data_IF_633584991371
#
_entry.id   IF_633584991371
#
_cell.length_a   1.000
_cell.length_b   1.000
_cell.length_c   1.000
_cell.angle_alpha   90.00
_cell.angle_beta   90.00
_cell.angle_gamma   90.00
#
_symmetry.space_group_name_H-M   'P 1'
#
loop_
_entity.id
_entity.type
_entity.pdbx_description
1 polymer ?
#
# COMPACT_ATOMS: atom_id res chain seq x y z
N UNK A 1 0.94 30.01 7.92
CA UNK A 1 2.15 30.77 8.09
C UNK A 1 2.49 31.88 9.12
N UNK A 2 1.96 31.94 9.93
CA UNK A 2 1.91 33.03 11.16
C UNK A 2 2.74 32.07 12.20
N UNK A 3 3.25 31.36 11.94
CA UNK A 3 4.81 30.25 13.59
C UNK A 3 5.83 30.18 12.92
N UNK A 4 6.22 29.87 11.61
CA UNK A 4 7.59 29.99 11.19
C UNK A 4 8.36 30.72 11.04
N UNK A 5 7.92 32.31 10.85
CA UNK A 5 8.43 33.64 10.87
C UNK A 5 9.38 33.82 12.31
N UNK A 6 9.03 33.71 13.35
CA UNK A 6 9.72 33.12 14.48
C UNK A 6 11.06 33.01 15.07
N UNK A 7 11.50 31.78 14.12
CA UNK A 7 12.79 31.19 14.31
C UNK A 7 14.34 31.47 13.66
N UNK A 8 13.80 32.15 12.78
CA UNK A 8 15.16 32.64 12.12
C UNK A 8 15.34 33.88 11.47
N UNK A 9 16.71 34.49 12.64
CA UNK A 9 17.08 35.98 12.60
C UNK A 9 17.39 36.47 11.77
N UNK A 10 16.56 36.74 10.27
CA UNK A 10 16.56 37.30 9.42
C UNK A 10 16.52 38.71 9.22
N UNK A 11 17.34 39.54 9.34
CA UNK A 11 17.52 41.06 8.92
C UNK A 11 16.56 41.66 8.49
N UNK A 12 15.80 42.92 8.68
CA UNK A 12 15.14 43.81 8.22
C UNK A 12 15.71 43.68 6.00
N UNK A 13 16.45 43.74 5.74
CA UNK A 13 17.24 43.77 4.53
C UNK A 13 16.63 42.57 3.54
N UNK A 14 16.80 41.44 4.56
CA UNK A 14 16.43 39.87 3.44
C UNK A 14 15.11 40.14 3.04
N UNK A 15 13.92 40.61 4.00
CA UNK A 15 12.89 40.71 3.91
C UNK A 15 12.45 41.92 2.74
N UNK A 16 13.47 43.01 2.32
CA UNK A 16 12.91 44.31 1.71
C UNK A 16 13.72 43.89 0.09
N UNK A 17 14.82 42.59 0.32
CA UNK A 17 15.08 42.01 -1.01
C UNK A 17 14.26 41.27 -1.46
N UNK A 18 13.48 40.00 -0.95
CA UNK A 18 12.37 39.25 -1.25
C UNK A 18 10.90 39.87 -1.91
N UNK A 19 10.98 41.24 -0.79
CA UNK A 19 9.96 41.98 -1.15
C UNK A 19 10.08 42.65 -2.60
N UNK A 20 10.90 43.35 -2.56
CA UNK A 20 11.33 43.81 -4.02
C UNK A 20 11.51 42.85 -5.16
N UNK A 21 12.25 41.64 -4.79
CA UNK A 21 12.31 40.67 -6.29
C UNK A 21 11.11 39.90 -6.71
N UNK A 22 9.76 40.10 -5.69
CA UNK A 22 8.47 39.21 -5.78
C UNK A 22 7.90 40.74 -6.14
N UNK A 23 7.74 41.93 -6.64
CA UNK A 23 7.37 43.01 -7.06
C UNK A 23 8.13 43.40 -8.50
N UNK A 24 9.10 42.53 -8.51
CA UNK A 24 9.77 42.90 -10.06
C UNK A 24 9.33 42.30 -11.11
N UNK A 25 8.94 40.69 -11.02
CA UNK A 25 8.72 39.92 -11.80
C UNK A 25 6.80 39.40 -11.78
N UNK A 26 6.10 40.17 -11.55
CA UNK A 26 4.80 40.50 -11.59
C UNK A 26 4.32 41.53 -12.28
N UNK A 27 4.72 41.32 -13.97
CA UNK A 27 3.72 42.46 -15.20
C UNK A 27 2.22 41.84 -14.67
N UNK A 28 2.16 42.93 -14.03
CA UNK A 28 0.54 43.66 -13.71
C UNK A 28 -0.64 42.72 -15.29
N UNK A 29 -0.89 41.63 -14.97
CA UNK A 29 -2.26 41.32 -15.28
C UNK A 29 -3.21 42.02 -14.38
N UNK A 30 -4.67 42.98 -15.12
CA UNK A 30 -4.90 43.85 -14.00
C UNK A 30 -6.38 43.50 -13.98
N UNK A 31 -6.63 41.64 -13.80
CA UNK A 31 -7.61 41.08 -13.35
C UNK A 31 -6.95 39.83 -12.34
N UNK A 32 -6.80 40.12 -11.27
CA UNK A 32 -6.58 39.58 -10.11
C UNK A 32 -8.10 39.89 -9.55
N UNK A 33 -9.08 38.42 -9.90
CA UNK A 33 -10.26 38.41 -9.93
C UNK A 33 -11.03 38.73 -7.98
N UNK A 34 -11.13 39.63 -7.32
CA UNK A 34 -11.71 40.17 -6.18
C UNK A 34 -12.84 39.91 -5.68
N UNK A 35 -13.47 39.13 -6.54
CA UNK A 35 -15.19 38.71 -6.18
C UNK A 35 -15.33 38.08 -5.14
N UNK A 36 -16.06 38.25 -4.59
CA UNK A 36 -16.51 37.48 -2.79
C UNK A 36 -16.88 36.06 -3.05
N UNK A 37 -17.06 35.26 -2.22
CA UNK A 37 -17.44 33.81 -2.28
C UNK A 37 -19.00 33.29 -2.80
N UNK A 38 -19.68 34.52 -2.29
CA UNK A 38 -20.66 34.34 -2.45
C UNK A 38 -21.03 35.04 -3.68
N UNK A 39 -20.34 35.19 -5.05
CA UNK A 39 -20.62 35.79 -6.19
C UNK A 39 -20.38 34.34 -7.04
N UNK A 40 -21.23 34.34 -8.03
CA UNK A 40 -20.22 33.40 -9.26
C UNK A 40 -19.31 34.14 -10.00
N UNK A 41 -18.32 33.47 -9.99
CA UNK A 41 -17.24 33.79 -11.35
C UNK A 41 -18.14 34.13 -13.07
N UNK A 42 -17.88 35.34 -13.10
CA UNK A 42 -18.99 35.69 -14.35
C UNK A 42 -17.32 35.13 -15.58
N UNK A 43 -18.19 34.37 -16.54
CA UNK A 43 -16.97 33.89 -17.85
C UNK A 43 -16.32 31.97 -17.50
N UNK A 44 -16.32 31.73 -16.38
CA UNK A 44 -16.28 30.50 -15.95
C UNK A 44 -17.50 29.60 -16.11
N UNK A 45 -17.78 28.94 -17.23
CA UNK A 45 -19.11 27.70 -17.30
C UNK A 45 -18.43 26.40 -16.69
N UNK A 46 -19.58 26.46 -15.35
CA UNK A 46 -19.16 25.19 -14.84
C UNK A 46 -19.24 24.07 -15.86
N UNK A 47 -18.08 23.07 -15.99
CA UNK A 47 -18.38 22.31 -17.05
C UNK A 47 -19.41 20.77 -15.84
N UNK A 48 -20.78 21.19 -15.72
CA UNK A 48 -21.65 20.24 -15.71
C UNK A 48 -21.01 19.23 -16.02
N UNK A 49 -21.32 17.95 -15.25
CA UNK A 49 -20.71 16.94 -16.23
C UNK A 49 -21.79 16.11 -16.91
N UNK A 50 -21.14 15.65 -17.98
CA UNK A 50 -22.51 15.25 -19.00
C UNK A 50 -23.42 14.67 -18.73
N UNK A 51 -24.73 14.89 -18.64
CA UNK A 51 -26.04 14.00 -18.40
C UNK A 51 -25.84 12.53 -18.99
N UNK A 52 -24.84 12.25 -20.02
CA UNK A 52 -24.42 10.47 -20.48
C UNK A 52 -23.76 9.96 -20.09
N UNK A 53 -23.23 10.26 -18.88
CA UNK A 53 -22.33 9.48 -18.00
C UNK A 53 -23.16 8.01 -17.73
N UNK A 54 -22.50 6.94 -17.59
CA UNK A 54 -22.89 5.79 -18.33
C UNK A 54 -22.36 5.14 -16.93
N UNK A 55 -22.66 5.28 -15.92
CA UNK A 55 -21.59 4.49 -14.93
C UNK A 55 -21.90 2.50 -15.24
N UNK A 56 -20.66 2.09 -14.96
CA UNK A 56 -20.33 0.62 -15.33
C UNK A 56 -20.82 -0.33 -14.02
N UNK A 57 -22.15 -0.94 -14.39
CA UNK A 57 -22.60 -1.73 -13.13
C UNK A 57 -21.54 -2.90 -12.98
N UNK A 58 -21.66 -3.86 -13.76
CA UNK A 58 -20.83 -4.84 -13.81
C UNK A 58 -18.74 -4.24 -13.93
N UNK A 59 -17.84 -5.08 -13.28
CA UNK A 59 -16.24 -4.93 -14.00
C UNK A 59 -16.14 -5.80 -15.04
N UNK A 60 -15.34 -5.08 -15.65
CA UNK A 60 -14.44 -5.62 -17.16
C UNK A 60 -13.58 -5.91 -16.84
N UNK A 61 -13.45 -7.04 -17.10
CA UNK A 61 -12.07 -7.79 -17.11
C UNK A 61 -11.07 -8.23 -18.65
N UNK A 62 -10.78 -7.87 -18.97
CA UNK A 62 -9.46 -8.03 -20.37
C UNK A 62 -8.21 -9.04 -19.74
N UNK A 63 -7.86 -10.28 -20.04
CA UNK A 63 -6.61 -10.82 -20.30
C UNK A 63 -5.77 -10.70 -21.69
N UNK A 64 -4.63 -9.89 -21.41
CA UNK A 64 -3.77 -10.11 -22.72
C UNK A 64 -3.08 -11.51 -22.99
N UNK A 65 -2.72 -11.54 -24.08
CA UNK A 65 -1.73 -12.63 -24.64
C UNK A 65 -0.66 -13.29 -23.95
N UNK A 66 0.13 -12.31 -22.67
CA UNK A 66 0.97 -12.86 -21.77
C UNK A 66 0.52 -13.21 -20.72
N UNK A 67 -0.72 -13.39 -20.58
CA UNK A 67 -1.69 -13.68 -19.14
C UNK A 67 -1.66 -12.39 -18.31
N UNK A 68 -1.23 -11.19 -18.53
CA UNK A 68 -1.77 -10.49 -17.66
C UNK A 68 -3.41 -9.89 -17.52
N UNK A 69 -3.79 -9.43 -16.51
CA UNK A 69 -5.06 -9.48 -16.29
C UNK A 69 -5.46 -7.85 -15.91
N UNK A 70 -6.54 -7.38 -16.75
CA UNK A 70 -6.79 -5.99 -16.65
C UNK A 70 -8.39 -6.00 -16.07
N UNK A 71 -8.58 -4.91 -14.60
CA UNK A 71 -9.93 -5.27 -14.24
C UNK A 71 -10.19 -3.83 -14.03
N UNK A 72 -11.46 -2.55 -14.89
CA UNK A 72 -11.51 -1.77 -14.69
C UNK A 72 -13.21 -1.79 -14.08
N UNK A 73 -13.32 -0.64 -13.62
CA UNK A 73 -14.82 -0.10 -13.20
C UNK A 73 -14.77 1.46 -13.67
N UNK A 74 -15.70 2.15 -14.76
CA UNK A 74 -15.44 3.15 -14.42
C UNK A 74 -16.90 3.75 -13.66
N UNK A 75 -16.93 4.76 -12.64
CA UNK A 75 -17.60 5.04 -11.81
C UNK A 75 -17.35 6.84 -11.90
N UNK A 76 -18.43 6.94 -11.72
CA UNK A 76 -18.61 9.07 -11.61
C UNK A 76 -17.81 9.47 -10.68
N UNK A 77 -16.88 10.99 -11.41
CA UNK A 77 -16.06 11.57 -10.59
C UNK A 77 -14.49 11.79 -11.44
N UNK A 78 -14.10 12.62 -10.60
CA UNK A 78 -12.68 12.93 -11.92
C UNK A 78 -11.56 12.69 -10.76
N UNK A 79 -11.75 11.67 -10.29
CA UNK A 79 -10.65 10.76 -9.35
C UNK A 79 -10.88 8.69 -9.88
N UNK A 80 -9.70 9.02 -10.18
CA UNK A 80 -9.49 7.56 -10.25
C UNK A 80 -8.47 7.00 -9.03
N UNK A 81 -8.15 5.74 -8.68
CA UNK A 81 -7.58 4.68 -7.99
C UNK A 81 -7.34 3.57 -8.91
N UNK A 82 -5.73 2.92 -9.33
CA UNK A 82 -5.45 2.39 -10.14
C UNK A 82 -4.25 1.28 -8.69
N UNK A 83 -4.25 0.17 -9.02
CA UNK A 83 -3.22 -0.71 -8.35
C UNK A 83 -2.91 -1.54 -9.14
N UNK A 84 -1.82 -1.82 -8.87
CA UNK A 84 -1.10 -3.54 -9.40
C UNK A 84 -1.04 -4.25 -7.99
N UNK A 85 -1.66 -5.73 -8.39
CA UNK A 85 -1.62 -6.35 -7.46
C UNK A 85 -0.70 -7.71 -7.70
N UNK A 86 0.11 -7.97 -7.07
CA UNK A 86 1.31 -8.98 -7.31
C UNK A 86 0.40 -9.82 -6.88
N UNK A 87 0.72 -11.63 -7.21
CA UNK A 87 0.47 -12.66 -5.97
C UNK A 87 1.99 -12.81 -5.96
N UNK A 88 2.19 -12.32 -4.50
CA UNK A 88 3.81 -12.57 -3.99
C UNK A 88 3.66 -12.13 -2.80
N UNK A 89 4.23 -12.42 -1.59
CA UNK A 89 4.51 -12.17 -0.42
C UNK A 89 5.55 -13.16 0.76
N UNK A 90 5.05 -12.42 1.95
CA UNK A 90 5.82 -13.48 2.73
C UNK A 90 5.49 -15.06 2.66
N UNK A 91 4.06 -15.24 2.44
CA UNK A 91 3.77 -16.90 2.08
C UNK A 91 4.87 -17.75 0.90
N UNK A 92 5.58 -16.38 0.04
CA UNK A 92 6.21 -16.94 -0.93
C UNK A 92 7.95 -17.19 -0.31
N UNK A 93 8.00 -16.93 0.90
CA UNK A 93 9.85 -16.94 1.06
C UNK A 93 10.19 -18.39 1.62
N UNK A 94 9.52 -19.29 1.56
CA UNK A 94 10.05 -20.44 2.80
C UNK A 94 11.52 -20.96 1.97
N UNK A 95 11.91 -20.99 1.35
CA UNK A 95 13.42 -21.21 0.67
C UNK A 95 14.57 -19.93 0.91
N UNK A 96 13.71 -18.60 1.51
CA UNK A 96 14.68 -17.50 1.65
C UNK A 96 14.48 -16.88 3.28
N UNK A 97 15.98 -16.11 3.34
CA UNK A 97 15.58 -15.16 4.43
C UNK A 97 14.40 -14.00 4.63
N UNK A 98 13.14 -15.04 5.56
CA UNK A 98 12.02 -13.92 5.77
C UNK A 98 12.22 -12.49 6.19
N UNK A 99 11.24 -11.51 5.34
CA UNK A 99 11.71 -10.45 5.28
C UNK A 99 11.65 -10.07 3.96
N UNK A 100 11.61 -10.31 2.91
CA UNK A 100 12.54 -9.70 1.34
C UNK A 100 10.93 -9.12 1.00
N UNK A 101 9.67 -9.35 1.27
CA UNK A 101 8.54 -8.95 1.14
C UNK A 101 8.19 -7.31 1.72
N UNK A 102 8.61 -7.09 3.00
CA UNK A 102 8.97 -5.82 3.87
C UNK A 102 9.89 -5.63 3.24
N UNK A 103 11.35 -5.61 2.91
CA UNK A 103 12.09 -4.70 2.12
C UNK A 103 11.30 -3.92 0.84
N UNK A 104 10.68 -5.25 -0.15
CA UNK A 104 10.24 -4.72 -1.55
C UNK A 104 8.44 -3.76 -0.69
N UNK A 105 7.98 -3.79 0.23
CA UNK A 105 7.36 -2.41 1.11
C UNK A 105 8.17 -1.18 0.84
N UNK A 106 9.19 -1.36 0.91
CA UNK A 106 10.00 0.04 1.44
C UNK A 106 10.53 0.81 0.49
N UNK A 107 10.85 -0.77 -0.63
CA UNK A 107 11.08 -0.29 -1.78
C UNK A 107 10.33 0.75 -3.18
N UNK A 108 8.96 0.28 -2.58
CA UNK A 108 8.09 0.31 -3.40
C UNK A 108 8.41 2.27 -4.06
N UNK A 109 7.88 2.65 -5.39
CA UNK A 109 8.28 3.67 -5.41
C UNK A 109 9.24 4.56 -5.57
N UNK A 110 10.60 4.03 -4.88
CA UNK A 110 11.95 4.35 -5.35
C UNK A 110 12.50 4.49 -6.88
N UNK A 111 13.68 3.98 -7.27
CA UNK A 111 14.55 4.49 -8.55
C UNK A 111 13.99 3.22 -9.54
N UNK A 112 13.94 4.24 -10.46
CA UNK A 112 13.62 2.84 -11.64
C UNK A 112 14.07 3.44 -13.06
N UNK A 113 13.94 3.07 -14.30
CA UNK A 113 14.67 3.14 -15.47
C UNK A 113 14.29 4.59 -15.77
N UNK A 114 13.73 5.05 -15.48
CA UNK A 114 12.91 6.67 -16.12
C UNK A 114 13.06 7.70 -15.03
N UNK A 115 12.97 7.27 -13.68
CA UNK A 115 13.25 7.94 -12.40
C UNK A 115 14.41 7.78 -11.47
N UNK A 116 15.35 8.77 -11.81
CA UNK A 116 16.98 8.40 -11.41
C UNK A 116 16.75 8.38 -9.64
N UNK A 117 15.55 8.58 -8.94
CA UNK A 117 15.86 8.72 -7.45
C UNK A 117 14.52 8.63 -7.21
N UNK A 118 14.21 8.36 -5.85
CA UNK A 118 12.37 8.28 -5.12
C UNK A 118 12.26 10.13 -5.19
N UNK A 119 12.81 11.11 -5.28
CA UNK A 119 12.14 12.44 -5.22
C UNK A 119 11.78 12.60 -6.49
N UNK A 120 11.88 12.20 -7.42
CA UNK A 120 11.45 12.39 -9.01
C UNK A 120 10.57 11.74 -9.11
N UNK A 121 10.49 10.70 -8.47
CA UNK A 121 8.78 9.76 -8.73
C UNK A 121 8.04 10.27 -7.63
N UNK A 122 8.15 10.69 -6.29
CA UNK A 122 7.54 11.80 -5.60
C UNK A 122 7.04 12.56 -6.57
N UNK A 123 7.87 13.57 -7.13
CA UNK A 123 8.07 15.14 -8.07
C UNK A 123 6.76 15.16 -8.78
N UNK A 124 7.36 13.39 -9.59
CA UNK A 124 6.15 13.35 -10.82
C UNK A 124 4.55 12.60 -10.24
N UNK A 125 4.64 12.33 -8.66
CA UNK A 125 3.19 11.99 -8.77
C UNK A 125 2.88 13.49 -7.65
N UNK A 126 3.10 13.98 -7.13
CA UNK A 126 2.91 15.39 -6.44
C UNK A 126 2.84 16.60 -8.15
N UNK A 127 3.26 16.54 -9.14
CA UNK A 127 2.57 16.78 -10.79
C UNK A 127 1.24 16.64 -11.04
N UNK A 128 0.74 15.29 -10.54
CA UNK A 128 -0.48 14.74 -10.91
C UNK A 128 -1.41 14.63 -9.80
N UNK A 129 -0.67 15.31 -8.82
CA UNK A 129 -1.97 15.52 -7.56
C UNK A 129 -1.90 14.11 -7.03
N UNK A 130 -1.12 13.22 -7.14
CA UNK A 130 -1.68 11.53 -6.72
C UNK A 130 -1.34 11.56 -5.30
N UNK A 131 -2.04 10.34 -4.79
CA UNK A 131 -1.19 9.80 -3.27
C UNK A 131 -0.96 8.83 -4.00
N UNK A 132 0.07 7.46 -3.62
CA UNK A 132 0.56 6.50 -3.46
C UNK A 132 1.06 5.54 -2.18
N UNK A 133 1.05 4.17 -2.63
CA UNK A 133 1.20 3.86 -1.64
C UNK A 133 1.39 2.33 -1.76
N UNK A 134 2.07 1.60 -0.86
CA UNK A 134 3.15 0.26 -1.50
C UNK A 134 2.38 -0.74 0.07
N UNK A 135 1.67 -1.63 0.11
CA UNK A 135 1.47 -2.60 0.98
C UNK A 135 1.72 -3.44 0.83
N UNK A 136 1.97 -5.08 1.79
CA UNK A 136 2.14 -6.13 1.54
C UNK A 136 0.80 -6.55 2.45
N UNK A 137 0.48 -7.97 2.06
CA UNK A 137 -0.16 -9.00 2.62
C UNK A 137 0.52 -10.26 2.94
N UNK A 138 -0.03 -11.46 3.20
CA UNK A 138 0.76 -12.49 3.45
C UNK A 138 0.49 -13.33 1.54
N UNK A 139 -0.27 -12.72 1.13
CA UNK A 139 -0.24 -13.97 -0.25
C UNK A 139 -0.29 -12.41 -1.37
N UNK A 140 -0.04 -11.30 -0.62
CA UNK A 140 0.16 -10.55 -1.90
C UNK A 140 0.57 -9.37 -2.09
N UNK A 141 1.16 -8.46 -2.86
CA UNK A 141 2.01 -6.91 -2.74
C UNK A 141 0.81 -6.30 -3.72
N UNK A 142 0.55 -4.90 -3.22
CA UNK A 142 -0.05 -3.86 -3.91
C UNK A 142 0.63 -2.57 -4.09
N UNK A 143 0.93 -2.10 -5.38
CA UNK A 143 1.41 -0.65 -5.89
C UNK A 143 0.00 -0.13 -6.03
N UNK A 144 -0.31 0.80 -5.45
CA UNK A 144 -1.50 1.47 -5.51
C UNK A 144 -1.31 3.08 -5.71
N UNK A 145 -1.79 3.67 -6.68
CA UNK A 145 -2.13 5.29 -6.99
C UNK A 145 -3.35 5.70 -7.07
N UNK A 146 -3.95 6.56 -6.29
CA UNK A 146 -4.92 7.28 -6.80
C UNK A 146 -4.61 8.97 -6.83
N UNK A 147 -5.62 9.19 -8.19
CA UNK A 147 -5.27 10.70 -8.56
C UNK A 147 -6.26 11.34 -9.51
N UNK A 148 -6.17 12.05 -10.01
CA UNK A 148 -7.40 12.60 -11.20
C UNK A 148 -7.43 11.81 -12.40
N UNK A 149 -8.01 11.54 -13.27
CA UNK A 149 -8.90 10.38 -14.17
C UNK A 149 -8.29 11.20 -15.40
N UNK A 150 -7.56 12.31 -15.54
CA UNK A 150 -7.13 13.29 -17.08
C UNK A 150 -5.90 12.60 -16.81
N UNK A 151 -4.65 12.16 -15.95
CA UNK A 151 -3.66 11.60 -15.59
C UNK A 151 -3.45 10.50 -15.62
N UNK A 152 -4.45 9.67 -15.80
CA UNK A 152 -4.72 8.17 -15.79
C UNK A 152 -3.11 7.69 -16.68
N UNK A 153 -2.61 7.68 -17.74
CA UNK A 153 -1.32 7.56 -18.32
C UNK A 153 -0.47 7.63 -18.09
N UNK A 154 -0.22 8.69 -17.64
CA UNK A 154 1.20 9.19 -16.56
C UNK A 154 0.76 8.34 -15.16
N UNK A 155 0.51 7.52 -14.36
CA UNK A 155 0.27 6.82 -13.50
C UNK A 155 -0.04 5.60 -13.64
N UNK A 156 -0.40 5.33 -14.56
CA UNK A 156 0.14 4.01 -15.37
C UNK A 156 1.34 3.75 -15.43
N UNK A 157 1.56 4.64 -16.30
CA UNK A 157 3.28 4.40 -16.34
C UNK A 157 4.43 4.84 -15.34
N UNK A 158 4.25 5.26 -14.21
CA UNK A 158 4.95 5.43 -12.91
C UNK A 158 4.00 3.69 -11.97
N UNK A 159 3.47 3.35 -12.12
CA UNK A 159 3.48 2.15 -11.88
C UNK A 159 3.91 1.46 -12.76
N UNK A 160 4.00 1.07 -13.64
CA UNK A 160 4.82 0.41 -14.52
C UNK A 160 6.31 0.47 -14.31
N UNK A 161 6.61 1.86 -13.91
CA UNK A 161 8.23 2.23 -13.82
C UNK A 161 8.59 1.40 -12.59
N UNK A 162 7.34 1.38 -11.84
CA UNK A 162 7.66 0.60 -10.34
C UNK A 162 7.85 -0.86 -10.33
N UNK A 163 6.81 -1.32 -10.71
CA UNK A 163 6.46 -2.69 -11.02
C UNK A 163 7.52 -3.21 -11.80
N UNK A 164 7.90 -2.77 -12.87
CA UNK A 164 8.57 -3.60 -13.73
C UNK A 164 9.98 -3.33 -14.13
N UNK A 165 10.16 -2.03 -13.74
CA UNK A 165 11.35 -1.23 -13.88
C UNK A 165 12.27 -1.15 -12.77
N UNK A 166 12.17 -1.30 -11.73
CA UNK A 166 12.90 -0.93 -10.79
C UNK A 166 14.41 -1.01 -10.62
N UNK A 167 15.22 -0.26 -10.11
CA UNK A 167 16.79 -0.19 -10.44
C UNK A 167 17.66 -0.94 -8.76
N UNK A 168 16.37 -1.26 -7.56
CA UNK A 168 17.12 -1.52 -6.46
C UNK A 168 18.51 -1.51 -6.39
N UNK A 169 19.51 0.10 -5.92
CA UNK A 169 20.81 0.22 -5.42
C UNK A 169 20.86 -0.54 -4.14
N UNK A 170 22.11 -0.80 -4.14
CA UNK A 170 22.50 -0.94 -2.91
C UNK A 170 22.65 -0.37 -1.52
N UNK A 171 22.49 0.75 -1.68
CA UNK A 171 22.02 2.24 -0.83
C UNK A 171 20.92 2.16 -0.68
N UNK A 172 20.04 2.13 -1.61
CA UNK A 172 18.23 1.84 -1.38
C UNK A 172 18.19 0.34 -0.44
N UNK A 173 18.53 -0.55 -0.44
CA UNK A 173 18.56 -1.53 0.28
C UNK A 173 19.13 -1.15 1.72
N UNK A 174 20.03 -0.68 1.84
CA UNK A 174 20.70 -0.06 3.21
C UNK A 174 19.89 0.69 3.92
N UNK A 175 18.95 1.84 2.91
CA UNK A 175 17.70 2.91 3.39
C UNK A 175 16.68 2.17 4.01
N UNK A 176 16.04 1.06 2.89
CA UNK A 176 14.92 0.18 3.46
C UNK A 176 15.49 -0.73 4.62
N UNK A 177 16.69 -1.40 4.82
CA UNK A 177 17.32 -1.53 6.24
C UNK A 177 16.95 -0.98 7.29
N UNK A 178 17.75 0.22 7.07
CA UNK A 178 16.96 1.28 8.56
C UNK A 178 15.63 1.74 8.46
N UNK A 179 15.10 1.77 7.09
CA UNK A 179 13.48 2.13 7.66
C UNK A 179 12.65 1.00 8.41
N UNK A 180 13.17 -0.07 8.02
CA UNK A 180 12.79 -1.28 8.49
C UNK A 180 12.90 -1.36 10.20
N UNK A 181 14.44 -1.34 10.32
CA UNK A 181 15.11 -1.14 11.91
C UNK A 181 14.26 -0.14 12.68
N UNK A 182 14.24 1.22 12.04
CA UNK A 182 13.47 1.95 12.57
C UNK A 182 11.54 1.38 12.94
N UNK A 183 11.16 1.09 12.34
CA UNK A 183 9.57 0.53 12.20
C UNK A 183 9.55 -0.91 13.29
N UNK A 184 10.17 -1.67 13.20
CA UNK A 184 10.54 -2.74 14.10
C UNK A 184 10.83 -1.94 15.84
N UNK A 185 11.56 -1.01 16.21
CA UNK A 185 12.09 -0.57 17.33
C UNK A 185 10.24 0.31 17.87
N UNK A 186 10.07 0.87 16.49
CA UNK A 186 8.69 1.44 16.99
C UNK A 186 7.42 0.80 17.13
N UNK A 187 6.98 -0.22 16.57
CA UNK A 187 6.38 -1.51 17.00
C UNK A 187 7.05 -1.89 18.71
N UNK A 188 8.07 -1.84 18.56
CA UNK A 188 7.90 -2.32 19.87
C UNK A 188 8.20 -1.92 21.03
N UNK A 189 8.19 -0.74 20.78
CA UNK A 189 8.16 0.78 21.62
C UNK A 189 6.26 0.71 22.10
N UNK A 190 5.56 0.58 20.89
CA UNK A 190 4.12 0.89 20.82
C UNK A 190 3.49 -0.40 20.10
N UNK A 191 3.83 -1.14 20.82
CA UNK A 191 2.89 -2.80 20.23
C UNK A 191 1.49 -1.82 19.33
N UNK A 192 1.08 -2.29 18.73
CA UNK A 192 -0.74 -2.67 18.30
C UNK A 192 -0.77 -4.06 18.40
N UNK A 193 -1.58 -3.75 19.15
CA UNK A 193 -2.58 -5.52 20.02
C UNK A 193 -2.61 -6.21 18.52
N UNK A 194 -3.72 -5.57 17.37
CA UNK A 194 -4.33 -6.17 16.66
C UNK A 194 -3.14 -7.48 15.65
N UNK A 195 -2.51 -6.45 15.10
CA UNK A 195 -0.94 -6.94 14.23
C UNK A 195 -0.79 -7.56 14.92
N UNK A 196 0.01 -7.31 16.27
CA UNK A 196 0.98 -8.41 16.79
C UNK A 196 0.67 -9.54 16.96
N UNK A 197 -1.05 -9.68 17.22
CA UNK A 197 -1.74 -10.88 18.04
C UNK A 197 -1.76 -11.77 16.49
N UNK A 198 -1.88 -11.29 15.63
CA UNK A 198 -2.30 -11.96 14.41
C UNK A 198 -1.08 -12.32 13.60
N UNK A 199 0.08 -11.86 13.96
CA UNK A 199 1.53 -12.43 13.56
C UNK A 199 1.60 -13.57 14.34
N UNK A 200 1.58 -13.88 16.06
CA UNK A 200 2.12 -14.52 17.11
C UNK A 200 0.96 -15.98 16.58
N UNK A 201 -0.17 -15.52 16.07
CA UNK A 201 -1.46 -16.46 16.12
C UNK A 201 -1.21 -17.15 14.42
N UNK A 202 -0.86 -16.50 13.82
CA UNK A 202 -0.31 -17.33 12.32
C UNK A 202 1.42 -18.11 12.79
N UNK A 203 1.87 -17.62 13.11
CA UNK A 203 2.86 -17.99 13.47
C UNK A 203 3.04 -19.61 14.73
N UNK A 204 2.25 -19.45 15.18
CA UNK A 204 1.49 -20.67 15.73
C UNK A 204 0.87 -21.78 15.78
N UNK A 205 0.15 -21.10 14.80
CA UNK A 205 -0.83 -22.00 13.95
C UNK A 205 -0.58 -22.53 12.88
N UNK A 206 0.59 -22.32 12.04
CA UNK A 206 1.22 -22.75 10.66
C UNK A 206 2.77 -23.01 11.11
N UNK A 207 3.34 -24.04 11.58
CA UNK A 207 4.78 -24.31 12.67
C UNK A 207 5.16 -24.73 11.48
N UNK A 208 6.54 -24.53 11.51
CA UNK A 208 7.86 -25.18 10.40
C UNK A 208 8.30 -24.61 9.53
N UNK A 209 8.22 -22.75 9.47
CA UNK A 209 8.47 -22.18 8.28
C UNK A 209 7.46 -21.96 7.11
N UNK A 210 6.60 -22.67 7.47
CA UNK A 210 5.68 -23.43 6.19
C UNK A 210 4.40 -22.04 6.16
N UNK A 211 4.70 -21.29 4.49
CA UNK A 211 4.10 -20.39 3.99
C UNK A 211 3.44 -19.30 5.08
N UNK A 212 1.85 -19.60 5.70
CA UNK A 212 0.91 -18.50 5.98
C UNK A 212 1.91 -18.75 7.55
N UNK A 213 2.72 -19.01 7.66
CA UNK A 213 3.42 -18.77 8.96
C UNK A 213 4.66 -17.93 8.88
N UNK A 214 5.04 -17.68 8.22
CA UNK A 214 6.08 -17.05 7.96
C UNK A 214 5.57 -15.28 8.16
N UNK A 215 6.29 -14.69 9.06
CA UNK A 215 6.27 -13.28 9.68
C UNK A 215 6.01 -12.54 8.31
N UNK A 216 5.13 -11.32 8.53
CA UNK A 216 4.58 -10.33 8.17
C UNK A 216 6.08 -9.29 8.07
N UNK A 217 6.52 -8.97 9.09
CA UNK A 217 7.27 -8.26 9.53
C UNK A 217 8.99 -8.94 9.18
N UNK A 218 9.64 -8.23 8.64
CA UNK A 218 11.59 -9.26 8.93
C UNK A 218 12.05 -9.11 10.27
N UNK A 219 12.21 -10.25 10.43
CA UNK A 219 12.57 -10.72 11.39
C UNK A 219 13.88 -9.98 11.88
N UNK A 220 14.69 -9.85 13.17
CA UNK A 220 15.75 -8.40 13.67
C UNK A 220 16.58 -9.65 13.36
N UNK A 221 16.62 -10.94 13.08
CA UNK A 221 17.90 -11.42 13.23
C UNK A 221 18.44 -11.44 11.47
N UNK A 222 17.40 -11.17 10.70
CA UNK A 222 17.45 -10.95 9.57
C UNK A 222 18.07 -10.27 8.86
N UNK A 223 17.33 -8.81 9.81
CA UNK A 223 18.06 -7.84 9.57
C UNK A 223 19.71 -7.80 9.15
N UNK A 224 20.04 -6.90 7.96
CA UNK A 224 21.78 -7.21 7.24
C UNK A 224 22.20 -8.32 6.53
N UNK A 225 21.27 -9.54 6.48
CA UNK A 225 21.30 -10.50 6.02
C UNK A 225 20.58 -10.67 4.43
N UNK A 226 19.45 -9.81 4.79
CA UNK A 226 18.81 -9.46 3.40
C UNK A 226 19.76 -9.07 2.18
N UNK A 227 20.31 -9.71 1.20
CA UNK A 227 21.26 -8.88 0.31
C UNK A 227 19.84 -8.47 -1.00
N UNK A 228 20.74 -7.64 -1.33
CA UNK A 228 20.11 -6.93 -3.38
C UNK A 228 19.87 -8.63 -3.80
N UNK A 229 20.64 -9.36 -3.67
CA UNK A 229 20.55 -10.42 -4.60
C UNK A 229 19.02 -11.20 -4.22
N UNK A 230 19.10 -11.18 -2.99
CA UNK A 230 17.53 -12.17 -2.51
C UNK A 230 16.60 -11.14 -2.87
N UNK A 231 16.44 -10.28 -2.76
CA UNK A 231 15.16 -9.20 -3.72
C UNK A 231 14.97 -9.33 -4.69
N UNK A 232 16.26 -9.18 -5.92
CA UNK A 232 15.97 -9.61 -7.06
C UNK A 232 15.66 -11.11 -7.46
N UNK A 233 16.45 -12.22 -7.06
CA UNK A 233 16.02 -13.52 -7.29
C UNK A 233 14.23 -13.50 -6.44
N UNK A 234 13.50 -12.99 -5.59
CA UNK A 234 12.21 -13.09 -5.21
C UNK A 234 11.59 -12.49 -6.58
N UNK A 235 11.64 -11.19 -6.52
CA UNK A 235 11.11 -10.38 -7.98
C UNK A 235 11.08 -11.62 -8.92
N UNK A 236 12.24 -11.74 -9.69
CA UNK A 236 12.27 -12.67 -11.10
C UNK A 236 11.94 -13.78 -10.90
N UNK A 237 11.11 -14.61 -9.73
CA UNK A 237 10.46 -15.52 -9.38
C UNK A 237 9.44 -15.45 -9.73
N UNK A 238 8.48 -14.37 -8.81
CA UNK A 238 6.84 -13.90 -8.33
C UNK A 238 6.20 -12.78 -9.56
N UNK A 239 7.48 -11.63 -9.85
CA UNK A 239 6.85 -10.70 -10.87
C UNK A 239 6.79 -11.09 -12.25
N UNK A 240 5.65 -12.18 -12.84
CA UNK A 240 5.23 -12.75 -13.78
C UNK A 240 4.18 -12.27 -14.33
N UNK A 241 3.92 -12.10 -15.58
CA UNK A 241 2.78 -12.03 -15.97
C UNK A 241 1.20 -12.24 -15.82
N UNK A 242 1.22 -13.66 -15.32
CA UNK A 242 0.40 -14.39 -14.86
C UNK A 242 0.20 -14.22 -13.73
N UNK A 243 0.93 -13.73 -12.73
CA UNK A 243 0.84 -13.09 -11.68
C UNK A 243 0.37 -11.75 -11.05
N UNK A 244 0.19 -11.16 -12.15
CA UNK A 244 -0.02 -10.11 -12.42
C UNK A 244 -1.87 -9.37 -12.22
N UNK A 245 -1.98 -8.42 -11.71
CA UNK A 245 -3.49 -7.88 -12.09
C UNK A 245 -3.30 -6.35 -11.65
N UNK A 246 -3.85 -5.80 -12.68
CA UNK A 246 -3.99 -4.41 -13.15
C UNK A 246 -5.43 -3.60 -12.97
N UNK A 247 -5.76 -3.34 -11.60
CA UNK A 247 -7.02 -2.99 -11.28
C UNK A 247 -7.55 -1.57 -11.48
N UNK A 248 -8.52 -0.94 -12.37
CA UNK A 248 -8.76 0.55 -11.87
C UNK A 248 -10.09 1.38 -11.70
N UNK A 249 -10.21 1.91 -10.76
CA UNK A 249 -12.00 2.04 -10.65
C UNK A 249 -11.84 3.61 -11.16
N UNK A 250 -13.18 4.29 -11.43
CA UNK A 250 -12.76 5.49 -11.74
C UNK A 250 -12.42 5.66 -13.58
N UNK A 251 -11.75 4.80 -14.35
CA UNK A 251 -11.29 4.92 -15.53
C UNK A 251 -12.03 3.95 -16.49
N UNK A 252 -12.09 4.32 -17.88
CA UNK A 252 -12.97 4.05 -18.87
C UNK A 252 -12.35 2.70 -19.50
N UNK A 253 -12.26 1.48 -19.59
CA UNK A 253 -11.45 0.78 -19.87
C UNK A 253 -10.76 0.28 -21.09
N UNK A 254 -11.12 0.21 -21.63
CA UNK A 254 -11.01 0.49 -23.64
C UNK A 254 -9.30 1.43 -23.03
N UNK A 255 -9.32 2.67 -22.78
CA UNK A 255 -8.31 3.82 -22.82
C UNK A 255 -7.49 2.77 -21.65
N UNK A 256 -7.90 2.52 -20.61
CA UNK A 256 -7.20 2.17 -19.16
C UNK A 256 -6.52 0.71 -20.12
N UNK A 257 -7.07 -0.26 -20.84
CA UNK A 257 -6.40 -1.07 -21.05
C UNK A 257 -5.09 -1.32 -22.48
N UNK A 258 -5.28 -0.14 -22.88
CA UNK A 258 -4.31 0.89 -24.29
C UNK A 258 -3.17 1.78 -23.38
N UNK A 259 -3.66 2.15 -22.12
CA UNK A 259 -2.47 2.92 -21.49
C UNK A 259 -1.99 1.27 -20.65
N UNK A 260 -2.04 0.73 -20.30
CA UNK A 260 -1.50 -0.90 -19.47
C UNK A 260 -0.55 -1.43 -20.69
N UNK A 261 -1.31 -1.42 -21.57
CA UNK A 261 -0.72 -2.42 -22.69
C UNK A 261 0.56 -1.67 -22.99
N UNK A 262 0.52 -0.35 -23.66
CA UNK A 262 1.40 0.27 -23.92
C UNK A 262 2.56 0.87 -22.67
N UNK A 263 2.51 0.71 -21.47
CA UNK A 263 3.53 1.05 -20.53
C UNK A 263 3.67 -0.23 -19.90
N UNK A 264 3.16 -1.65 -19.69
CA UNK A 264 3.83 -3.08 -19.41
C UNK A 264 3.68 -3.79 -20.56
N UNK A 265 4.20 -3.37 -21.67
CA UNK A 265 4.50 -4.29 -22.95
C UNK A 265 5.40 -3.80 -23.25
N UNK A 266 7.28 -4.95 -23.64
CA UNK A 266 6.95 -5.78 -23.56
C UNK A 266 7.49 -5.91 -21.48
N UNK A 267 6.54 -7.14 -20.95
CA UNK A 267 6.26 -7.27 -19.52
C UNK A 267 7.93 -7.63 -19.07
N UNK A 268 8.76 -7.89 -20.25
CA UNK A 268 10.37 -8.06 -19.47
C UNK A 268 10.68 -6.87 -17.99
N UNK A 269 10.83 -8.12 -16.69
CA UNK A 269 11.27 -7.11 -15.48
C UNK A 269 12.53 -6.83 -16.03
N UNK A 270 12.75 -5.66 -15.72
CA UNK A 270 14.52 -4.63 -15.76
C UNK A 270 15.38 -5.59 -14.83
N UNK A 271 15.12 -6.52 -13.84
CA UNK A 271 15.79 -7.41 -12.89
C UNK A 271 16.18 -8.58 -13.94
N UNK A 272 15.11 -9.26 -14.27
CA UNK A 272 15.35 -10.43 -15.38
C UNK A 272 16.62 -10.65 -15.71
N UNK A 273 17.52 -9.40 -16.53
CA UNK A 273 18.51 -9.44 -16.95
C UNK A 273 19.82 -9.37 -15.53
N UNK A 274 19.35 -9.14 -14.53
CA UNK A 274 20.79 -9.13 -13.76
C UNK A 274 21.17 -10.60 -13.82
N UNK A 275 22.65 -10.37 -13.10
CA UNK A 275 22.96 -11.89 -13.31
C UNK A 275 22.34 -12.76 -11.59
N UNK A 276 22.00 -11.75 -10.95
CA UNK A 276 21.51 -12.34 -9.43
C UNK A 276 20.34 -13.27 -10.07
N UNK A 277 19.66 -13.14 -10.92
CA UNK A 277 17.95 -13.79 -11.84
C UNK A 277 18.14 -14.76 -12.37
N UNK A 278 19.73 -15.09 -12.87
CA UNK A 278 19.42 -16.38 -13.27
C UNK A 278 19.25 -17.81 -12.53
N UNK A 279 19.62 -17.07 -10.93
CA UNK A 279 19.58 -18.52 -9.99
C UNK A 279 18.00 -18.60 -9.22
N UNK A 280 17.14 -17.46 -10.01
CA UNK A 280 15.72 -17.69 -9.51
C UNK A 280 15.25 -18.88 -9.51
N UNK A 281 14.98 -19.51 -8.40
CA UNK A 281 14.26 -20.75 -8.52
C UNK A 281 12.48 -20.66 -9.17
N UNK A 282 11.94 -21.93 -8.95
CA UNK A 282 10.71 -21.83 -9.70
C UNK A 282 9.42 -21.48 -8.36
N UNK A 283 9.02 -20.62 -8.84
CA UNK A 283 7.80 -20.17 -7.16
C UNK A 283 7.39 -21.15 -6.77
N UNK A 284 7.26 -21.35 -5.45
CA UNK A 284 6.90 -22.16 -4.64
C UNK A 284 5.26 -22.29 -4.87
N UNK A 285 5.51 -23.84 -4.66
CA UNK A 285 3.96 -24.72 -4.53
C UNK A 285 3.46 -24.94 -3.61
N UNK A 286 4.23 -24.95 -2.40
CA UNK A 286 3.80 -25.30 -1.06
C UNK A 286 2.47 -25.14 -0.53
N UNK A 287 1.50 -25.56 0.33
CA UNK A 287 -0.18 -25.54 0.53
C UNK A 287 0.34 -25.65 2.09
N UNK A 288 -0.42 -24.35 2.46
CA UNK A 288 -0.21 -24.33 3.92
C UNK A 288 -1.23 -25.41 4.85
N UNK A 289 -0.37 -25.68 5.87
CA UNK A 289 -1.42 -26.82 6.32
C UNK A 289 -1.25 -26.35 7.92
N UNK A 290 -2.30 -26.03 8.39
CA UNK A 290 -2.74 -25.73 9.93
C UNK A 290 -2.25 -26.83 11.09
N UNK A 291 -1.54 -26.81 11.57
CA UNK A 291 -1.07 -27.71 12.66
C UNK A 291 -1.50 -27.43 13.87
N UNK A 292 -2.08 -26.26 14.32
CA UNK A 292 -2.45 -25.64 15.40
C UNK A 292 -0.98 -25.12 16.62
N UNK A 293 -1.16 -24.42 17.41
CA UNK A 293 -0.28 -24.43 18.28
C UNK A 293 -0.40 -23.32 19.63
N UNK A 294 0.35 -23.05 20.11
CA UNK A 294 0.48 -22.00 21.40
C UNK A 294 1.92 -21.40 21.05
N UNK A 295 1.67 -20.19 21.62
CA UNK A 295 2.42 -19.13 21.55
C UNK A 295 2.40 -18.41 23.09
N UNK A 296 2.77 -18.37 23.59
CA UNK A 296 3.17 -17.26 25.06
C UNK A 296 4.25 -15.96 24.91
N UNK A 297 4.18 -14.74 24.98
CA UNK A 297 5.07 -13.95 25.02
C UNK A 297 5.19 -13.11 26.42
N UNK A 298 6.07 -13.68 27.14
CA UNK A 298 6.19 -12.36 28.70
C UNK A 298 6.63 -11.38 27.90
N UNK A 299 5.94 -9.85 28.51
CA UNK A 299 6.38 -8.72 27.83
C UNK A 299 6.43 -7.85 29.32
N UNK A 300 7.18 -7.06 29.91
CA UNK A 300 7.08 -6.01 30.92
C UNK A 300 6.46 -5.11 29.80
N UNK A 301 5.37 -4.57 30.14
CA UNK A 301 4.39 -3.87 29.68
C UNK A 301 4.82 -2.12 30.08
N UNK A 302 5.27 -2.27 31.29
CA UNK A 302 5.34 -0.81 32.19
C UNK A 302 6.55 0.32 31.49
N UNK A 303 7.07 0.14 30.41
CA UNK A 303 7.87 1.24 29.51
C UNK A 303 7.15 2.00 29.08
N UNK A 304 5.73 1.28 28.38
CA UNK A 304 5.11 1.69 27.15
C UNK A 304 4.22 3.06 27.98
N UNK A 305 4.42 4.12 27.32
CA UNK A 305 4.06 5.43 27.24
C UNK A 305 2.27 5.43 26.82
N UNK A 306 1.43 4.42 27.22
CA UNK A 306 -0.17 4.58 26.12
C UNK A 306 -0.68 4.90 27.73
N UNK A 307 -2.07 5.76 26.71
CA UNK A 307 -3.15 5.95 27.21
C UNK A 307 -4.08 5.28 28.10
N UNK A 308 -3.69 3.93 28.24
CA UNK A 308 -4.34 2.75 28.58
C UNK A 308 -3.90 2.34 29.40
N UNK A 309 -4.52 1.45 31.00
CA UNK A 309 -3.73 0.27 31.88
C UNK A 309 -3.33 -0.88 30.69
N UNK A 310 -2.47 -1.63 30.97
CA UNK A 310 -1.81 -2.83 30.51
C UNK A 310 -2.61 -3.90 31.41
N UNK A 311 -3.27 -4.59 29.85
CA UNK A 311 -3.77 -5.86 29.98
C UNK A 311 -2.68 -6.73 29.31
N UNK A 312 -3.59 -8.02 29.56
CA UNK A 312 -3.12 -9.59 29.17
C UNK A 312 -3.57 -9.52 27.93
N UNK A 313 -2.87 -9.92 26.79
CA UNK A 313 -3.79 -9.83 25.15
C UNK A 313 -4.10 -11.27 25.05
N UNK A 314 -4.53 -11.96 25.26
CA UNK A 314 -4.92 -13.37 24.18
C UNK A 314 -5.74 -13.19 22.66
N UNK A 315 -5.65 -14.28 21.87
CA UNK A 315 -6.14 -14.55 20.78
C UNK A 315 -6.42 -16.22 20.89
N UNK A 316 -7.29 -16.78 20.10
CA UNK A 316 -7.50 -18.26 20.23
C UNK A 316 -8.31 -17.96 18.78
N UNK A 317 -7.05 -18.92 17.49
CA UNK A 317 -7.97 -19.27 15.66
C UNK A 317 -7.66 -20.60 15.83
N UNK A 318 -8.98 -20.80 15.07
CA UNK A 318 -9.04 -22.06 14.66
C UNK A 318 -9.61 -22.07 13.24
N UNK A 319 -8.71 -23.36 12.52
CA UNK A 319 -8.54 -23.62 11.05
C UNK A 319 -9.89 -22.99 10.57
N UNK A 320 -10.13 -22.08 9.13
CA UNK A 320 -10.98 -21.41 8.25
C UNK A 320 -11.15 -22.63 7.08
N UNK A 321 -12.68 -22.24 6.41
CA UNK A 321 -12.74 -22.80 5.11
C UNK A 321 -11.57 -21.31 4.19
N UNK A 322 -11.14 -21.42 3.16
CA UNK A 322 -10.88 -20.83 1.91
C UNK A 322 -11.75 -19.93 1.29
N UNK A 323 -11.20 -18.62 1.06
CA UNK A 323 -11.89 -17.90 0.53
C UNK A 323 -13.04 -18.08 -1.04
N UNK A 324 -12.81 -19.16 -1.63
CA UNK A 324 -12.94 -20.27 -2.36
C UNK A 324 -14.43 -21.48 -2.27
N UNK A 325 -14.38 -21.45 -0.69
CA UNK A 325 -15.36 -22.84 -0.15
C UNK A 325 -16.59 -22.07 -0.02
N UNK A 326 -17.50 -22.82 -0.38
CA UNK A 326 -19.13 -22.84 -0.04
C UNK A 326 -18.98 -22.14 1.45
N UNK A 327 -18.41 -22.65 2.32
CA UNK A 327 -18.42 -22.50 3.63
C UNK A 327 -18.03 -20.92 4.23
N UNK A 328 -17.70 -19.99 3.03
CA UNK A 328 -16.58 -18.95 2.90
C UNK A 328 -17.93 -18.00 3.54
N UNK A 329 -19.13 -17.47 3.09
CA UNK A 329 -20.02 -16.77 3.34
C UNK A 329 -20.71 -17.11 4.30
N UNK A 330 -21.49 -18.49 4.48
CA UNK A 330 -21.68 -19.01 6.14
C UNK A 330 -20.35 -18.00 7.17
N UNK A 331 -19.03 -18.42 7.12
CA UNK A 331 -18.17 -18.00 8.42
C UNK A 331 -18.27 -16.54 8.02
N UNK A 332 -18.34 -15.79 6.99
CA UNK A 332 -18.29 -14.27 7.42
C UNK A 332 -19.84 -13.97 8.09
N UNK A 333 -20.90 -14.47 7.89
CA UNK A 333 -21.74 -14.55 8.35
C UNK A 333 -22.18 -14.82 9.98
N UNK A 334 -20.91 -16.30 10.40
CA UNK A 334 -20.83 -16.07 11.43
C UNK A 334 -19.92 -14.88 12.59
N UNK A 335 -19.17 -14.79 12.02
CA UNK A 335 -18.02 -13.61 11.96
C UNK A 335 -18.85 -12.16 12.88
N UNK A 336 -19.88 -11.65 11.88
CA UNK A 336 -20.32 -10.86 11.87
C UNK A 336 -21.47 -10.62 13.17
N UNK A 337 -22.13 -11.73 13.04
CA UNK A 337 -22.80 -12.34 14.29
C UNK A 337 -22.21 -12.61 15.59
N UNK A 338 -21.08 -12.55 15.55
CA UNK A 338 -20.02 -12.90 17.20
C UNK A 338 -19.88 -11.14 17.57
N UNK A 339 -19.23 -10.87 16.29
CA UNK A 339 -19.08 -9.30 16.02
C UNK A 339 -17.59 -9.11 17.76
N UNK A 340 -18.45 -7.84 18.36
CA UNK A 340 -17.49 -7.30 19.46
C UNK A 340 -17.52 -5.91 19.21
N UNK A 341 -16.11 -5.75 19.65
CA UNK A 341 -15.69 -4.24 19.93
C UNK A 341 -14.74 -3.47 21.08
N UNK A 342 -14.40 -2.32 21.21
CA UNK A 342 -14.06 -1.71 22.06
C UNK A 342 -15.04 -1.31 23.04
N UNK A 343 -14.56 -1.59 24.43
CA UNK A 343 -15.52 -0.61 25.48
C UNK A 343 -15.87 0.42 25.18
N UNK A 344 -15.09 1.67 24.49
CA UNK A 344 -14.88 2.83 24.59
C UNK A 344 -15.39 2.96 23.09
N UNK A 345 -16.45 2.22 22.57
CA UNK A 345 -16.78 3.25 21.06
C UNK A 345 -17.53 3.76 21.65
N UNK A 346 -17.05 5.44 21.34
CA UNK A 346 -18.23 6.88 21.26
C UNK A 346 -18.96 6.62 19.40
N UNK A 347 -19.53 6.04 19.27
CA UNK A 347 -20.25 5.95 17.92
C UNK A 347 -21.98 5.55 18.27
N UNK A 348 -23.09 6.21 17.06
CA UNK A 348 -24.34 5.75 17.00
C UNK A 348 -24.56 4.44 16.92
N UNK A 349 -25.71 4.25 16.44
CA UNK A 349 -26.62 2.77 16.57
C UNK A 349 -25.67 1.98 14.85
N UNK A 350 -25.54 1.16 14.72
CA UNK A 350 -24.94 0.20 13.55
C UNK A 350 -23.77 -0.30 13.47
N UNK A 351 -22.85 -0.10 14.97
CA UNK A 351 -21.59 -0.27 14.78
C UNK A 351 -21.34 -1.81 15.15
N UNK A 352 -22.52 -2.70 15.66
CA UNK A 352 -22.19 -4.18 15.79
C UNK A 352 -22.60 -4.15 17.39
N UNK A 353 -23.17 -2.64 18.27
CA UNK A 353 -23.62 -3.17 19.89
C UNK A 353 -24.60 -3.90 20.12
N UNK A 354 -25.30 -4.64 19.24
CA UNK A 354 -25.64 -5.67 19.66
C UNK A 354 -25.74 -6.85 19.04
N UNK A 355 -24.59 -6.90 18.72
CA UNK A 355 -23.52 -8.42 18.72
C UNK A 355 -23.28 -9.54 19.87
N UNK A 356 -23.18 -10.53 19.52
CA UNK A 356 -23.36 -11.81 20.68
C UNK A 356 -22.08 -11.51 21.78
N UNK A 357 -20.48 -10.80 21.43
CA UNK A 357 -19.66 -11.07 21.95
C UNK A 357 -20.15 -9.68 23.00
N UNK A 358 -20.40 -8.64 22.33
CA UNK A 358 -20.30 -6.94 22.62
C UNK A 358 -21.47 -7.18 23.95
N UNK A 359 -22.62 -7.49 23.57
CA UNK A 359 -23.81 -7.65 24.62
C UNK A 359 -23.35 -8.70 26.06
N UNK A 360 -22.49 -9.74 25.83
CA UNK A 360 -22.64 -11.16 27.13
C UNK A 360 -21.08 -10.91 27.43
N UNK A 361 -20.48 -9.34 27.08
CA UNK A 361 -18.76 -9.48 27.56
C UNK A 361 -18.46 -7.86 27.80
N UNK A 362 -18.93 -7.32 27.03
CA UNK A 362 -18.69 -5.78 27.12
C UNK A 362 -20.11 -5.12 28.35
N UNK A 363 -20.98 -5.44 28.17
CA UNK A 363 -22.00 -4.79 28.68
C UNK A 363 -22.63 -5.45 30.22
N UNK A 364 -21.36 -6.54 30.83
CA UNK A 364 -21.20 -7.08 32.17
C UNK A 364 -20.38 -6.46 32.92
#
# INVERSE_FOLDING_TARGET
MHSIARRLGASRCLRAQISRLLSQNVSKSEDGINVPLSEPLIGKISTFPNDDFVEDNETKITTLKNGLRIASQNKFGAQCAMGVIVDAGPRYEVDRPSGISHYLEKLGFHSSESYSDRNHVQSAMEECNAIFDCQISRDFIIYAVSGFNTNMERLVHILSETVLRPRITAEEVQMAERSIRFELQALQRAPPVEPIMNELLHGAAYRGNSTLGLPRYCPESNLGQITRDHIINFVATYYRPERLVIAGVGVQHDAFVKAVESAFTPCEHSLAKDPAAKNAPTPDASVAQYTGGYVKVERDLSQYHAPMPEFAHAAIGLESCGYRDAQFVPACLLHSLLGGGGSFSAGGPGKGMYTRLYVNVLNE
#
